data_IF_672081660741
#
_entry.id   IF_672081660741
#
_cell.length_a   1.000
_cell.length_b   1.000
_cell.length_c   1.000
_cell.angle_alpha   90.00
_cell.angle_beta   90.00
_cell.angle_gamma   90.00
#
_symmetry.space_group_name_H-M   'P 1'
#
loop_
_entity.id
_entity.type
_entity.pdbx_description
1 polymer ?
#
# COMPACT_ATOMS: atom_id res chain seq x y z
N UNK A 1 0.77 14.65 12.61
CA UNK A 1 0.33 14.49 11.10
C UNK A 1 -0.20 13.53 10.86
N UNK A 2 -1.15 13.30 10.10
CA UNK A 2 -2.15 12.16 10.09
C UNK A 2 -1.80 10.94 8.91
N UNK A 3 -1.72 10.00 9.84
CA UNK A 3 -0.47 8.68 9.23
C UNK A 3 -2.17 8.03 7.93
N UNK A 4 -1.66 8.00 6.28
CA UNK A 4 -2.49 7.30 5.46
C UNK A 4 -2.05 6.05 5.24
N UNK A 5 -3.11 5.40 4.78
CA UNK A 5 -3.26 3.86 4.82
C UNK A 5 -3.74 3.29 3.30
N UNK A 6 -3.69 3.05 2.70
CA UNK A 6 -4.03 3.02 1.50
C UNK A 6 -4.96 1.80 1.50
N UNK A 7 -4.69 0.62 2.38
CA UNK A 7 -5.86 -0.49 2.56
C UNK A 7 -6.63 -0.06 3.44
N UNK A 8 -7.17 0.96 4.11
CA UNK A 8 -7.98 1.53 4.54
C UNK A 8 -8.97 2.27 3.89
N UNK A 9 -8.82 3.18 2.98
CA UNK A 9 -9.31 3.73 2.12
C UNK A 9 -9.87 2.95 0.97
N UNK A 10 -9.28 2.18 0.86
CA UNK A 10 -10.17 1.28 -0.39
C UNK A 10 -10.60 -0.06 0.30
N UNK A 11 -10.43 -0.23 1.34
CA UNK A 11 -11.43 -1.26 2.10
C UNK A 11 -12.72 -0.78 2.11
N UNK A 12 -13.01 0.51 2.73
CA UNK A 12 -13.95 1.79 2.86
C UNK A 12 -14.45 1.45 1.57
N UNK A 13 -14.23 2.14 0.73
CA UNK A 13 -14.75 1.95 -0.94
C UNK A 13 -15.09 0.92 -1.47
N UNK A 14 -14.36 -0.08 -1.26
CA UNK A 14 -14.72 -1.63 -1.55
C UNK A 14 -16.25 -2.11 -0.69
N UNK A 15 -16.47 -1.82 0.21
CA UNK A 15 -17.45 -2.23 1.19
C UNK A 15 -18.50 -1.24 1.25
N UNK A 16 -18.47 0.23 1.16
CA UNK A 16 -20.01 0.90 0.72
C UNK A 16 -20.33 0.42 -0.46
N UNK A 17 -19.26 0.14 -1.83
CA UNK A 17 -19.95 -0.26 -3.06
C UNK A 17 -20.46 -1.66 -2.85
N UNK A 18 -20.38 -2.35 -2.34
CA UNK A 18 -20.42 -4.13 -1.43
C UNK A 18 -22.00 -3.70 -0.70
N UNK A 19 -21.78 -2.53 0.52
CA UNK A 19 -23.67 -2.43 1.37
C UNK A 19 -24.51 -1.93 0.30
N UNK A 20 -24.05 -0.94 -0.62
CA UNK A 20 -24.79 -0.06 -1.15
C UNK A 20 -25.26 -0.25 -2.48
N UNK A 21 -24.78 -1.94 -3.20
CA UNK A 21 -25.09 -2.08 -4.05
C UNK A 21 -26.40 -2.44 -4.38
N UNK A 22 -27.57 -1.99 -5.40
CA UNK A 22 -28.30 -2.54 -6.06
C UNK A 22 -28.95 -3.59 -6.15
N UNK A 23 -27.60 -4.26 -6.77
CA UNK A 23 -27.24 -5.66 -6.86
C UNK A 23 -26.36 -6.83 -6.75
N UNK A 24 -25.99 -8.02 -5.80
CA UNK A 24 -25.25 -8.50 -5.61
C UNK A 24 -24.04 -8.28 -6.97
N UNK A 25 -22.85 -7.96 -6.42
CA UNK A 25 -21.65 -7.74 -7.35
C UNK A 25 -21.50 -9.46 -7.70
N UNK A 26 -20.66 -9.14 -9.11
CA UNK A 26 -20.83 -10.37 -9.62
C UNK A 26 -18.67 -10.42 -9.63
N UNK A 27 -18.37 -11.42 -9.62
CA UNK A 27 -16.99 -11.97 -10.02
C UNK A 27 -17.15 -13.52 -10.52
N UNK A 28 -16.94 -13.35 -11.95
CA UNK A 28 -16.07 -14.43 -12.79
C UNK A 28 -18.20 -14.62 -13.21
N UNK A 29 -18.67 -13.79 -13.66
CA UNK A 29 -20.21 -14.23 -13.77
C UNK A 29 -21.44 -14.43 -12.65
N UNK A 30 -20.72 -14.79 -11.41
CA UNK A 30 -21.25 -15.35 -10.21
C UNK A 30 -21.45 -14.15 -9.24
N UNK A 31 -22.66 -14.54 -8.83
CA UNK A 31 -23.27 -13.22 -7.67
C UNK A 31 -22.38 -13.81 -6.38
N UNK A 32 -21.94 -12.66 -5.63
CA UNK A 32 -21.15 -12.95 -4.31
C UNK A 32 -22.29 -13.22 -3.32
N UNK A 33 -23.25 -14.18 -2.69
CA UNK A 33 -23.49 -14.41 -1.88
C UNK A 33 -22.92 -14.42 -0.12
N UNK A 34 -22.20 -13.41 -0.09
CA UNK A 34 -21.66 -13.27 1.52
C UNK A 34 -22.54 -11.99 2.40
N UNK A 35 -22.30 -12.11 3.04
CA UNK A 35 -22.96 -11.06 4.26
C UNK A 35 -22.02 -10.30 4.34
N UNK A 36 -22.24 -8.73 4.47
CA UNK A 36 -21.35 -7.58 4.28
C UNK A 36 -20.29 -7.90 5.55
N UNK A 37 -20.45 -8.50 6.85
CA UNK A 37 -19.38 -8.98 7.47
C UNK A 37 -18.13 -10.20 7.19
N UNK A 38 -18.85 -11.01 6.26
CA UNK A 38 -18.28 -11.98 5.31
C UNK A 38 -17.15 -11.50 4.37
N UNK A 39 -18.09 -10.56 3.93
CA UNK A 39 -17.45 -9.54 2.71
C UNK A 39 -16.05 -9.14 3.15
N UNK A 40 -16.36 -8.32 4.31
CA UNK A 40 -15.33 -7.44 5.04
C UNK A 40 -14.02 -8.44 5.60
N UNK A 41 -14.61 -9.71 6.29
CA UNK A 41 -13.75 -10.88 6.12
C UNK A 41 -12.74 -10.90 5.82
N UNK A 42 -13.23 -10.91 4.41
CA UNK A 42 -12.77 -11.90 3.32
C UNK A 42 -11.56 -10.69 3.05
N UNK A 43 -12.12 -9.86 2.37
CA UNK A 43 -11.01 -8.62 2.09
C UNK A 43 -10.08 -8.44 3.16
N UNK A 44 -9.99 -8.35 4.11
CA UNK A 44 -9.32 -8.26 5.41
C UNK A 44 -8.12 -9.06 5.08
N UNK A 45 -8.63 -10.62 5.53
CA UNK A 45 -7.93 -11.90 5.72
C UNK A 45 -6.90 -12.35 3.76
N UNK A 46 -7.38 -11.20 3.19
CA UNK A 46 -6.92 -11.87 1.75
C UNK A 46 -5.34 -10.70 2.28
N UNK A 47 -5.30 -9.69 2.68
CA UNK A 47 -3.61 -8.62 2.64
C UNK A 47 -3.24 -8.82 4.21
N UNK A 48 -4.04 -9.42 5.13
CA UNK A 48 -3.19 -9.68 6.12
C UNK A 48 -3.15 -10.56 7.10
N UNK A 49 -2.72 -12.16 5.77
CA UNK A 49 -2.55 -13.35 6.15
C UNK A 49 -1.03 -13.17 7.13
N UNK A 50 -0.56 -12.26 7.19
CA UNK A 50 0.63 -12.92 8.27
C UNK A 50 0.48 -12.81 10.14
N UNK A 51 -0.76 -12.00 9.72
CA UNK A 51 -1.28 -11.40 11.05
C UNK A 51 -1.72 -12.64 11.63
N UNK A 52 -2.04 -13.00 13.04
CA UNK A 52 -3.10 -13.36 13.93
C UNK A 52 -4.43 -13.76 12.67
N UNK A 53 -4.83 -14.40 12.95
CA UNK A 53 -6.20 -14.92 13.02
C UNK A 53 -7.13 -14.17 13.80
N UNK A 54 -6.46 -13.86 15.20
CA UNK A 54 -7.16 -13.50 16.27
C UNK A 54 -7.10 -11.97 15.99
N UNK A 55 -6.35 -11.43 15.49
CA UNK A 55 -6.32 -10.03 15.42
C UNK A 55 -7.03 -10.13 14.32
N UNK A 56 -7.61 -10.28 12.94
CA UNK A 56 -8.60 -9.67 12.41
C UNK A 56 -9.85 -9.99 12.77
N UNK A 57 -10.49 -11.01 13.73
CA UNK A 57 -11.55 -11.37 14.35
C UNK A 57 -11.75 -10.30 15.56
N UNK A 58 -11.05 -10.16 16.00
CA UNK A 58 -10.95 -8.90 17.49
C UNK A 58 -11.43 -7.64 16.61
N UNK A 59 -10.71 -7.00 15.36
CA UNK A 59 -11.17 -5.83 14.37
C UNK A 59 -12.79 -5.92 13.64
N UNK A 60 -13.09 -7.27 13.63
CA UNK A 60 -14.49 -7.39 13.39
C UNK A 60 -15.59 -7.62 14.35
N UNK A 61 -15.06 -7.73 15.70
CA UNK A 61 -16.08 -8.49 16.84
C UNK A 61 -16.50 -9.74 16.22
N UNK A 62 -15.66 -10.51 15.89
CA UNK A 62 -16.10 -11.92 15.39
C UNK A 62 -15.53 -13.22 16.55
N UNK A 63 -16.02 -14.31 16.76
CA UNK A 63 -15.23 -15.12 17.39
C UNK A 63 -14.40 -15.88 15.89
N UNK A 64 -13.16 -16.57 16.59
CA UNK A 64 -12.09 -16.85 15.70
C UNK A 64 -12.96 -17.80 14.95
N UNK A 65 -13.49 -18.92 15.45
CA UNK A 65 -13.94 -20.46 15.40
C UNK A 65 -14.86 -19.76 13.95
N UNK A 66 -15.74 -18.86 14.11
CA UNK A 66 -16.44 -17.69 12.69
C UNK A 66 -16.14 -17.92 11.37
N UNK A 67 -14.49 -17.04 11.58
CA UNK A 67 -13.78 -16.89 10.82
C UNK A 67 -12.62 -18.14 10.48
N UNK A 68 -12.47 -18.53 11.23
CA UNK A 68 -12.10 -20.46 10.50
C UNK A 68 -13.19 -21.06 9.58
N UNK A 69 -14.09 -21.19 9.98
CA UNK A 69 -15.47 -22.12 9.23
C UNK A 69 -15.28 -20.88 8.02
N UNK A 70 -15.65 -19.73 7.84
CA UNK A 70 -15.68 -19.20 6.70
C UNK A 70 -14.59 -19.25 6.27
N UNK A 71 -13.20 -19.17 6.33
CA UNK A 71 -12.18 -19.72 5.20
C UNK A 71 -12.18 -20.56 4.52
N UNK A 72 -12.63 -21.91 4.73
CA UNK A 72 -13.53 -22.96 3.94
C UNK A 72 -14.53 -23.04 3.15
N UNK A 73 -15.26 -21.47 3.26
CA UNK A 73 -16.48 -21.72 1.93
C UNK A 73 -15.58 -21.23 0.79
N UNK A 74 -16.06 -22.08 -0.43
CA UNK A 74 -15.39 -21.52 -1.87
C UNK A 74 -15.75 -19.92 -2.08
N UNK A 75 -17.08 -19.30 -1.87
CA UNK A 75 -16.91 -17.92 -2.03
C UNK A 75 -16.13 -17.16 -1.13
N UNK A 76 -15.66 -17.28 0.16
CA UNK A 76 -14.94 -16.72 1.27
C UNK A 76 -13.36 -16.49 0.23
N UNK A 77 -12.89 -17.58 -0.44
CA UNK A 77 -12.26 -17.98 -1.06
C UNK A 77 -11.82 -17.24 -2.20
N UNK A 78 -13.01 -17.18 -2.92
CA UNK A 78 -13.24 -16.38 -4.07
C UNK A 78 -12.62 -14.94 -4.20
N UNK A 79 -13.31 -14.21 -3.10
CA UNK A 79 -13.52 -12.62 -3.06
C UNK A 79 -12.15 -12.79 -2.40
N UNK A 80 -11.47 -13.26 -1.46
CA UNK A 80 -9.99 -13.10 -1.23
C UNK A 80 -9.56 -13.31 -2.27
N UNK A 81 -9.48 -13.68 -3.17
CA UNK A 81 -8.50 -13.95 -4.40
C UNK A 81 -8.50 -12.76 -5.28
N UNK A 82 -9.73 -12.82 -5.33
CA UNK A 82 -9.80 -11.81 -6.53
C UNK A 82 -9.56 -9.76 -5.67
N UNK A 83 -10.19 -10.18 -4.56
CA UNK A 83 -9.58 -8.63 -3.77
C UNK A 83 -8.40 -8.61 -3.86
N UNK A 84 -7.75 -9.48 -3.74
CA UNK A 84 -5.50 -9.27 -3.86
C UNK A 84 -5.30 -8.85 -5.04
N UNK A 85 -6.03 -8.85 -6.62
CA UNK A 85 -6.02 -8.37 -7.95
C UNK A 85 -6.06 -6.64 -7.55
N UNK A 86 -7.57 -6.70 -7.30
CA UNK A 86 -8.03 -5.44 -7.07
C UNK A 86 -7.41 -4.41 -6.49
N UNK A 87 -7.11 -4.74 -5.25
CA UNK A 87 -6.49 -3.79 -4.03
C UNK A 87 -4.95 -3.71 -4.73
N UNK A 88 -4.15 -4.69 -5.71
CA UNK A 88 -3.03 -4.88 -6.25
C UNK A 88 -3.12 -3.64 -7.40
N UNK A 89 -3.89 -3.53 -7.92
CA UNK A 89 -3.94 -2.64 -8.84
C UNK A 89 -4.27 -1.40 -8.53
N UNK A 90 -5.48 -1.00 -7.51
CA UNK A 90 -5.60 0.19 -7.19
C UNK A 90 -4.49 0.74 -6.06
N UNK A 91 -3.34 0.14 -5.48
CA UNK A 91 -2.41 0.56 -4.72
C UNK A 91 -1.34 0.98 -5.61
N UNK A 92 -0.87 0.11 -7.08
CA UNK A 92 -0.03 0.69 -8.01
C UNK A 92 0.01 1.96 -8.59
N UNK A 93 -1.40 1.77 -8.97
CA UNK A 93 -1.96 3.20 -9.87
C UNK A 93 -1.57 4.63 -8.79
N UNK A 94 -2.25 4.53 -7.47
CA UNK A 94 -2.27 5.13 -6.34
C UNK A 94 -0.88 5.65 -6.29
N UNK A 95 0.39 4.74 -5.85
CA UNK A 95 1.45 5.10 -5.33
C UNK A 95 2.09 5.77 -6.84
N UNK A 96 1.66 4.95 -8.19
CA UNK A 96 2.13 5.72 -9.81
C UNK A 96 2.11 7.46 -9.76
N UNK A 97 0.17 7.44 -9.53
CA UNK A 97 -0.38 8.65 -9.32
C UNK A 97 -0.23 10.29 -8.95
N UNK A 98 0.22 9.70 -7.24
CA UNK A 98 -0.46 10.73 -6.74
C UNK A 98 1.46 10.75 -5.80
N UNK A 99 1.63 12.31 -5.23
CA UNK A 99 2.75 12.66 -4.69
C UNK A 99 2.11 12.94 -3.51
N UNK A 100 2.80 12.06 -2.26
CA UNK A 100 2.50 12.54 -1.05
C UNK A 100 3.33 12.79 -0.42
N UNK A 101 3.50 13.58 0.64
CA UNK A 101 4.46 14.27 1.63
C UNK A 101 4.80 12.86 1.87
N UNK A 102 6.73 13.22 2.61
CA UNK A 102 7.20 12.32 3.05
C UNK A 102 6.82 11.48 4.01
N UNK A 103 6.42 11.73 5.10
CA UNK A 103 5.65 11.28 5.97
C UNK A 103 4.66 10.45 6.14
N UNK A 104 3.98 10.33 4.59
CA UNK A 104 3.02 9.34 4.12
C UNK A 104 3.40 8.69 3.46
N UNK A 105 4.60 9.01 2.72
CA UNK A 105 4.89 7.87 2.04
C UNK A 105 5.40 6.80 2.88
N UNK A 106 6.23 6.92 4.04
CA UNK A 106 6.88 6.09 5.03
C UNK A 106 5.49 5.06 5.99
N UNK A 107 4.59 6.07 6.05
CA UNK A 107 3.31 5.45 6.77
C UNK A 107 2.77 4.24 5.51
N UNK A 108 2.62 4.31 4.45
CA UNK A 108 2.15 3.69 2.86
C UNK A 108 3.11 2.69 3.03
N UNK A 109 4.52 3.03 2.91
CA UNK A 109 5.59 1.69 2.94
C UNK A 109 5.71 0.73 4.30
N UNK A 110 5.28 1.32 5.29
CA UNK A 110 4.97 0.78 6.47
C UNK A 110 3.32 -0.53 6.52
N UNK A 111 2.55 0.41 6.04
CA UNK A 111 1.56 -0.62 6.03
C UNK A 111 1.18 -1.32 4.83
N UNK A 112 2.37 -1.37 3.50
CA UNK A 112 3.10 -2.71 2.64
C UNK A 112 3.56 -3.18 3.74
N UNK A 113 4.30 -3.29 4.46
CA UNK A 113 5.34 -4.17 5.04
C UNK A 113 4.57 -5.32 6.13
N UNK A 114 3.14 -4.49 6.50
CA UNK A 114 2.23 -5.42 7.07
C UNK A 114 1.65 -6.49 6.11
N UNK A 115 1.57 -6.31 4.73
CA UNK A 115 0.88 -7.45 4.18
C UNK A 115 1.39 -8.94 3.83
N UNK A 116 0.58 -9.86 3.61
CA UNK A 116 0.65 -10.89 3.38
C UNK A 116 2.07 -11.15 1.92
N UNK A 117 3.02 -12.07 1.99
CA UNK A 117 4.20 -12.12 1.60
C UNK A 117 4.38 -12.20 0.07
N UNK A 118 3.21 -13.01 -0.70
CA UNK A 118 2.89 -13.22 -1.76
C UNK A 118 2.79 -12.12 -2.92
N UNK A 119 1.67 -10.74 -1.44
CA UNK A 119 1.15 -9.98 -2.64
C UNK A 119 2.33 -9.11 -2.38
N UNK A 120 3.03 -8.56 -1.59
CA UNK A 120 4.11 -7.84 -1.31
C UNK A 120 5.22 -8.09 -2.17
N UNK A 121 5.61 -9.43 -2.94
CA UNK A 121 6.78 -9.67 -3.61
C UNK A 121 6.15 -9.30 -5.12
N UNK A 122 5.18 -9.82 -5.21
CA UNK A 122 4.18 -9.07 -6.12
C UNK A 122 4.48 -7.65 -6.92
N UNK A 123 3.58 -6.90 -5.94
CA UNK A 123 3.72 -5.62 -5.98
C UNK A 123 5.13 -4.74 -6.05
N UNK A 124 5.98 -5.39 -5.52
CA UNK A 124 7.35 -4.64 -5.36
C UNK A 124 8.83 -5.25 -6.43
N UNK A 125 7.67 -6.56 -6.96
CA UNK A 125 8.35 -6.28 -8.67
C UNK A 125 7.96 -5.84 -9.47
N UNK A 126 6.09 -5.75 -9.88
CA UNK A 126 5.63 -4.78 -10.77
C UNK A 126 6.41 -3.34 -10.71
N UNK A 127 6.62 -2.38 -9.64
CA UNK A 127 6.74 -1.02 -8.91
C UNK A 127 8.04 -0.91 -9.38
N UNK A 128 9.10 -2.48 -9.46
CA UNK A 128 10.46 -2.03 -9.55
C UNK A 128 10.87 -1.92 -10.55
N UNK A 129 10.19 -2.63 -11.87
CA UNK A 129 9.76 -3.21 -13.38
C UNK A 129 9.74 -2.02 -14.06
N UNK A 130 9.22 -0.57 -13.12
CA UNK A 130 8.69 0.68 -13.56
C UNK A 130 10.33 1.73 -12.84
N UNK A 131 10.59 1.26 -11.87
CA UNK A 131 11.17 2.21 -11.19
C UNK A 131 12.94 1.84 -11.77
N UNK A 132 12.90 1.27 -11.64
CA UNK A 132 14.89 1.16 -12.63
C UNK A 132 15.02 1.33 -13.87
N UNK A 133 14.50 0.93 -14.92
CA UNK A 133 14.57 1.58 -16.45
C UNK A 133 13.96 3.34 -16.27
N UNK A 134 13.66 3.70 -15.29
CA UNK A 134 13.48 5.16 -15.03
C UNK A 134 14.61 5.62 -14.36
N UNK A 135 14.92 4.99 -13.46
CA UNK A 135 16.66 5.42 -12.86
C UNK A 135 17.69 5.68 -13.41
N UNK A 136 17.89 4.39 -14.53
CA UNK A 136 19.02 4.30 -15.89
C UNK A 136 18.08 5.63 -16.74
N UNK A 137 17.37 5.83 -16.97
CA UNK A 137 16.83 6.51 -17.91
C UNK A 137 16.99 7.96 -17.59
N UNK A 138 16.76 8.46 -16.46
CA UNK A 138 17.23 9.75 -15.80
C UNK A 138 18.50 10.37 -15.75
N UNK A 139 19.48 9.18 -15.14
CA UNK A 139 21.00 8.85 -14.63
C UNK A 139 21.69 9.15 -16.47
N UNK A 140 20.82 8.24 -16.94
CA UNK A 140 21.54 8.54 -18.48
C UNK A 140 21.70 9.86 -19.15
N UNK A 141 20.66 10.06 -19.26
CA UNK A 141 19.54 11.47 -19.79
C UNK A 141 20.47 12.95 -19.00
N UNK A 142 20.93 13.02 -17.61
CA UNK A 142 21.28 13.97 -16.73
C UNK A 142 22.91 13.66 -17.55
N UNK A 143 23.13 12.63 -17.70
CA UNK A 143 25.29 12.27 -17.73
C UNK A 143 25.42 13.06 -19.06
N UNK A 144 24.58 12.94 -20.02
CA UNK A 144 24.22 13.38 -21.27
C UNK A 144 24.13 14.89 -21.72
N UNK A 145 23.61 15.52 -20.15
CA UNK A 145 23.08 17.01 -20.68
C UNK A 145 22.08 16.98 -21.26
N UNK A 146 21.13 15.63 -21.39
CA UNK A 146 19.21 16.04 -22.43
C UNK A 146 18.60 16.33 -21.49
N UNK A 147 18.07 17.39 -21.66
CA UNK A 147 16.89 17.76 -21.25
C UNK A 147 16.09 16.68 -20.38
N UNK A 148 15.55 17.14 -19.30
CA UNK A 148 14.66 15.89 -18.03
C UNK A 148 13.39 15.98 -18.56
N UNK A 149 11.89 15.00 -18.68
CA UNK A 149 10.51 15.52 -19.06
C UNK A 149 10.69 15.30 -17.33
N UNK A 150 9.46 16.11 -17.11
CA UNK A 150 8.77 16.89 -15.91
C UNK A 150 8.10 15.21 -15.30
N UNK A 151 6.94 14.49 -16.04
CA UNK A 151 6.37 13.37 -15.62
C UNK A 151 7.14 12.58 -15.42
N UNK A 152 8.72 12.34 -15.93
CA UNK A 152 9.75 11.17 -15.28
C UNK A 152 10.04 11.43 -14.16
N UNK A 153 10.54 13.04 -13.92
CA UNK A 153 10.59 13.33 -12.49
C UNK A 153 9.85 13.44 -11.21
N UNK A 154 8.79 13.60 -11.91
CA UNK A 154 7.28 13.29 -11.03
C UNK A 154 7.50 11.89 -10.66
N UNK A 155 7.23 11.24 -11.60
CA UNK A 155 7.13 9.21 -11.61
C UNK A 155 8.79 8.97 -10.34
N UNK A 156 9.66 9.50 -11.10
CA UNK A 156 10.80 9.35 -9.99
C UNK A 156 10.55 9.53 -8.56
N UNK A 157 10.01 10.72 -8.52
CA UNK A 157 9.71 11.02 -6.81
C UNK A 157 9.19 10.13 -6.10
N UNK A 158 7.94 10.16 -7.03
CA UNK A 158 7.27 9.03 -5.84
C UNK A 158 7.45 7.45 -6.02
N UNK A 159 7.95 6.98 -6.55
CA UNK A 159 9.11 5.52 -6.52
C UNK A 159 10.12 5.97 -5.45
N UNK A 160 11.02 7.13 -5.88
CA UNK A 160 12.36 7.00 -4.89
C UNK A 160 11.99 7.39 -3.59
N UNK A 161 10.14 7.73 -2.66
CA UNK A 161 10.33 7.97 -1.63
C UNK A 161 9.64 6.96 -0.96
N UNK A 162 8.79 6.15 -2.08
CA UNK A 162 8.12 4.47 -1.55
C UNK A 162 8.97 4.14 -1.73
N UNK A 163 9.92 3.48 -2.35
CA UNK A 163 11.28 2.31 -1.63
C UNK A 163 12.26 3.15 -0.56
N UNK A 164 12.21 4.33 -0.57
CA UNK A 164 13.36 4.64 0.51
C UNK A 164 12.62 4.51 1.82
N UNK A 165 11.47 4.50 1.91
CA UNK A 165 10.17 4.24 3.09
C UNK A 165 10.26 2.75 3.22
N UNK A 166 10.02 1.92 1.73
CA UNK A 166 9.87 0.68 2.00
C UNK A 166 11.40 -0.06 2.64
N UNK A 167 12.64 0.41 2.43
CA UNK A 167 13.83 -0.05 2.48
C UNK A 167 14.06 0.15 3.98
N UNK A 168 13.56 0.93 4.81
CA UNK A 168 13.45 0.98 6.46
C UNK A 168 12.80 0.20 7.30
N UNK A 169 11.55 -0.43 6.24
CA UNK A 169 10.58 -1.31 7.12
C UNK A 169 11.13 -2.87 6.88
N UNK A 170 11.69 -3.20 5.41
CA UNK A 170 12.05 -4.43 4.75
C UNK A 170 13.04 -4.11 3.74
N UNK A 171 14.23 -3.85 4.18
CA UNK A 171 15.38 -3.92 3.57
C UNK A 171 15.52 -5.01 2.33
N UNK A 172 15.69 -4.55 1.50
CA UNK A 172 15.81 -5.26 0.00
C UNK A 172 16.66 -5.15 -0.93
N UNK A 173 16.53 -6.06 -2.28
CA UNK A 173 17.54 -5.54 -3.39
C UNK A 173 17.82 -4.41 -3.78
N UNK A 174 16.69 -3.57 -3.74
CA UNK A 174 16.80 -1.95 -4.26
C UNK A 174 17.36 -1.17 -3.41
N UNK A 175 17.80 -1.45 -2.10
CA UNK A 175 18.67 -0.67 -1.26
C UNK A 175 19.97 -0.22 -1.92
N UNK A 176 20.55 -0.97 -2.69
CA UNK A 176 21.64 -0.78 -3.00
C UNK A 176 21.91 0.29 -4.19
N UNK A 177 21.09 -0.09 -5.15
CA UNK A 177 21.00 1.22 -5.96
C UNK A 177 20.33 1.86 -5.55
N UNK A 178 19.22 2.34 -4.83
CA UNK A 178 18.61 3.41 -4.09
C UNK A 178 20.06 4.63 -3.66
N UNK A 179 20.53 3.80 -2.63
CA UNK A 179 21.87 4.78 -1.71
C UNK A 179 22.80 4.67 -3.28
N UNK A 180 23.20 3.54 -4.09
CA UNK A 180 24.08 4.99 -4.71
C UNK A 180 24.13 5.49 -5.89
N UNK A 181 22.90 5.27 -6.27
CA UNK A 181 22.36 6.19 -7.63
C UNK A 181 21.19 6.83 -7.35
N UNK A 182 20.33 6.14 -6.69
CA UNK A 182 19.03 6.71 -6.00
C UNK A 182 18.91 8.30 -5.37
N UNK A 183 19.67 7.96 -4.36
CA UNK A 183 19.52 9.43 -3.50
C UNK A 183 20.63 10.39 -3.81
N UNK A 184 21.61 10.34 -4.66
CA UNK A 184 22.27 11.29 -5.56
C UNK A 184 21.81 11.88 -6.79
N UNK A 185 20.84 11.23 -7.61
CA UNK A 185 20.06 11.87 -8.67
C UNK A 185 18.52 12.48 -7.82
N UNK A 186 18.32 12.07 -6.20
CA UNK A 186 17.13 12.42 -6.59
C UNK A 186 17.34 14.03 -5.72
N UNK A 187 18.62 13.87 -4.29
CA UNK A 187 19.01 15.16 -4.21
C UNK A 187 19.73 16.26 -5.45
N UNK A 188 20.50 15.88 -5.96
CA UNK A 188 21.44 16.44 -7.23
C UNK A 188 20.72 17.04 -8.27
N UNK A 189 19.54 16.22 -8.81
CA UNK A 189 18.89 16.55 -9.94
C UNK A 189 17.90 16.32 -9.97
N UNK A 190 17.13 15.35 -8.86
CA UNK A 190 15.30 15.77 -9.55
C UNK A 190 14.34 16.68 -8.73
N UNK A 191 14.81 17.06 -7.10
CA UNK A 191 14.47 17.86 -6.12
C UNK A 191 14.55 19.02 -7.25
N UNK A 192 16.25 19.55 -7.17
CA UNK A 192 16.34 20.59 -8.03
C UNK A 192 15.34 21.42 -9.05
N UNK A 193 14.75 20.33 -10.23
CA UNK A 193 14.54 20.17 -11.63
C UNK A 193 12.65 20.84 -11.25
N UNK A 194 12.07 19.94 -9.88
CA UNK A 194 10.87 19.87 -9.41
C UNK A 194 10.42 20.97 -8.77
N UNK A 195 11.20 21.83 -8.74
CA UNK A 195 10.53 23.42 -8.04
C UNK A 195 11.57 23.50 -6.59
N UNK A 196 10.93 24.67 -6.45
CA UNK A 196 11.02 25.06 -4.56
C UNK A 196 11.43 24.74 -3.32
N UNK A 197 10.94 23.57 -3.51
CA UNK A 197 10.96 22.10 -2.52
C UNK A 197 12.29 22.25 -2.03
N UNK A 198 12.46 22.83 -0.70
CA UNK A 198 13.91 21.99 -0.63
C UNK A 198 13.96 20.13 -0.17
N UNK A 199 14.99 20.00 -0.15
CA UNK A 199 15.62 18.60 -0.06
C UNK A 199 14.45 17.94 1.31
N UNK A 200 14.29 17.15 1.42
CA UNK A 200 13.97 16.56 3.09
C UNK A 200 15.04 16.15 3.89
N UNK A 201 15.56 16.93 4.84
CA UNK A 201 16.58 16.94 5.65
C UNK A 201 16.14 15.56 6.21
N UNK A 202 15.32 15.12 6.50
CA UNK A 202 14.69 14.08 7.78
C UNK A 202 15.13 12.46 7.05
N UNK A 203 15.61 12.55 5.61
CA UNK A 203 16.14 11.68 5.17
C UNK A 203 17.46 11.32 4.89
N UNK A 204 18.39 12.48 5.37
CA UNK A 204 19.62 12.77 6.02
C UNK A 204 19.81 12.05 7.25
N UNK A 205 19.32 13.09 8.35
CA UNK A 205 19.15 12.54 9.55
C UNK A 205 18.28 11.67 10.08
N UNK A 206 18.00 10.39 9.64
CA UNK A 206 17.39 9.46 9.84
C UNK A 206 16.47 9.37 10.91
N UNK A 207 15.77 10.46 10.93
CA UNK A 207 14.69 10.71 11.75
C UNK A 207 13.04 9.90 11.61
N UNK A 208 13.57 9.03 10.42
CA UNK A 208 12.44 8.01 10.20
C UNK A 208 12.06 7.26 11.02
N UNK A 209 12.66 6.76 12.69
CA UNK A 209 12.51 5.84 13.85
C UNK A 209 10.99 6.73 14.26
N UNK A 210 10.57 7.59 13.93
CA UNK A 210 8.92 8.17 14.69
C UNK A 210 7.88 6.93 13.94
N UNK A 211 8.06 6.29 13.08
CA UNK A 211 7.25 5.37 12.50
C UNK A 211 7.59 3.98 12.92
N UNK A 212 6.92 3.42 14.11
CA UNK A 212 8.11 1.99 14.40
C UNK A 212 6.52 1.10 13.77
N UNK A 213 6.73 -0.09 13.34
CA UNK A 213 5.74 -1.11 12.89
C UNK A 213 4.75 -1.54 13.86
N UNK A 214 5.15 -1.52 15.13
CA UNK A 214 3.92 -1.76 16.41
C UNK A 214 3.01 -1.03 16.24
N UNK A 215 3.18 0.34 16.21
CA UNK A 215 2.55 1.62 16.38
C UNK A 215 1.25 1.65 14.99
N UNK A 216 2.24 1.66 13.93
CA UNK A 216 1.30 1.27 12.84
C UNK A 216 0.12 0.56 12.51
N UNK A 217 0.77 -0.50 13.12
CA UNK A 217 -0.29 -1.54 13.06
C UNK A 217 -1.69 -1.31 14.23
N UNK A 218 -1.42 -0.83 15.09
CA UNK A 218 -2.39 -0.03 16.59
C UNK A 218 -3.32 0.69 15.76
N UNK A 219 -2.51 1.63 15.17
CA UNK A 219 -2.99 3.32 14.17
C UNK A 219 -4.20 2.34 13.44
N UNK A 220 -3.74 1.58 12.48
CA UNK A 220 -3.92 0.99 11.24
C UNK A 220 -5.54 -0.14 11.86
N UNK A 221 -5.32 -0.61 12.57
CA UNK A 221 -6.44 -1.58 13.39
C UNK A 221 -7.47 -0.49 13.92
N UNK A 222 -7.02 0.60 14.76
CA UNK A 222 -8.06 1.73 15.28
C UNK A 222 -8.82 2.06 13.86
N UNK A 223 -8.40 2.42 12.72
CA UNK A 223 -8.90 3.30 12.09
C UNK A 223 -9.43 2.14 11.08
N UNK A 224 -9.37 1.06 10.56
CA UNK A 224 -10.05 -0.06 10.65
C UNK A 224 -11.52 -0.69 11.24
N UNK A 225 -11.17 -0.63 12.53
CA UNK A 225 -12.58 -0.91 13.27
C UNK A 225 -14.03 0.71 13.05
N UNK A 226 -12.64 1.65 13.41
CA UNK A 226 -13.84 3.28 12.59
C UNK A 226 -14.26 2.91 11.46
N UNK A 227 -13.94 2.76 10.24
CA UNK A 227 -14.52 1.94 9.08
C UNK A 227 -16.14 1.55 9.04
N UNK A 228 -15.49 0.11 9.70
CA UNK A 228 -16.51 -0.83 10.02
C UNK A 228 -17.61 -0.42 11.04
N UNK A 229 -17.62 0.51 11.92
CA UNK A 229 -18.34 1.05 12.38
C UNK A 229 -19.27 2.42 11.70
N UNK A 230 -18.66 2.48 10.87
CA UNK A 230 -19.43 3.70 10.19
C UNK A 230 -20.19 3.40 9.21
N UNK A 231 -19.78 2.13 8.91
CA UNK A 231 -21.09 1.04 7.50
C UNK A 231 -21.85 0.27 8.54
N UNK A 232 -22.04 0.52 10.23
CA UNK A 232 -22.63 -0.60 10.87
C UNK A 232 -22.59 -2.12 10.40
N UNK A 233 -21.08 -2.16 10.58
CA UNK A 233 -20.57 -3.86 10.22
C UNK A 233 -20.30 -4.58 11.90
N UNK A 234 -20.23 -3.74 12.47
CA UNK A 234 -19.90 -4.23 14.28
C UNK A 234 -20.99 -4.46 14.87
N UNK A 235 -22.17 -4.40 14.82
CA UNK A 235 -23.48 -5.18 15.62
C UNK A 235 -23.43 -6.65 14.77
#
# INVERSE_FOLDING_TARGET
>A
MEPLFLYQIWLAGALRAFVWALTPPTLRGKAIHLSPRQYAAALMQAYFGPNPLAWIAEILNLPVETLQSWRREPGFLLVMDWSKVQFAEFFRETVLGTDFPLHQCFTVAGEFSLWEDTLRVRLRVQLSEVFRPLLEKLSRRHRHGLSLDPHDLLLFRRLFLFFLGLEHYLPGVAGKPLSKQGLPLARDVVWPALGPEPWPQEIETNDLDRYVLPDLKEILAAKLKKTLADLHLLH
#
